data_IF_918730016241
#
_entry.id   IF_918730016241
#
_cell.length_a   1.000
_cell.length_b   1.000
_cell.length_c   1.000
_cell.angle_alpha   90.00
_cell.angle_beta   90.00
_cell.angle_gamma   90.00
#
_symmetry.space_group_name_H-M   'P 1'
#
loop_
_entity.id
_entity.type
_entity.pdbx_description
1 polymer ?
#
# COMPACT_ATOMS: atom_id res chain seq x y z
N UNK A 1 6.33 -15.22 -1.78
CA UNK A 1 6.18 -15.16 -2.69
C UNK A 1 6.65 -17.20 -2.92
N UNK A 2 6.22 -18.13 -3.95
CA UNK A 2 6.69 -19.18 -3.62
C UNK A 2 8.10 -19.56 -4.62
N UNK A 3 8.11 -18.66 -5.64
CA UNK A 3 9.31 -18.24 -6.17
C UNK A 3 10.44 -17.68 -5.40
N UNK A 4 10.30 -17.32 -4.56
CA UNK A 4 11.50 -16.77 -3.44
C UNK A 4 11.84 -17.98 -2.35
N UNK A 5 11.11 -18.71 -2.34
CA UNK A 5 10.93 -20.56 -1.27
C UNK A 5 12.70 -20.94 -1.55
N UNK A 6 14.00 -20.66 -0.42
CA UNK A 6 14.66 -21.40 -0.81
C UNK A 6 15.60 -20.31 -1.82
N UNK A 7 15.38 -19.02 -1.79
CA UNK A 7 16.06 -17.96 -2.66
C UNK A 7 16.90 -17.15 -1.54
N UNK A 8 17.91 -16.69 -1.11
CA UNK A 8 18.46 -15.82 -0.21
C UNK A 8 18.00 -14.50 -1.15
N UNK A 9 17.09 -13.46 -0.91
CA UNK A 9 17.27 -12.13 -1.61
C UNK A 9 16.82 -11.02 -0.23
N UNK A 10 17.28 -10.01 -1.09
CA UNK A 10 17.08 -8.68 0.31
C UNK A 10 16.78 -7.64 -0.52
N UNK A 11 16.03 -6.35 0.38
CA UNK A 11 15.96 -5.01 -0.18
C UNK A 11 16.43 -3.98 0.79
N UNK A 12 16.53 -3.04 -0.14
CA UNK A 12 17.36 -2.26 0.61
C UNK A 12 15.97 -1.75 1.80
N UNK A 13 16.59 -0.55 2.95
CA UNK A 13 15.21 -0.32 3.70
C UNK A 13 14.77 0.54 2.86
N UNK A 14 13.11 0.72 3.30
CA UNK A 14 12.55 1.18 1.80
C UNK A 14 12.34 2.69 1.99
N UNK A 15 12.12 2.81 3.82
CA UNK A 15 12.01 4.60 4.30
C UNK A 15 13.30 5.57 3.59
N UNK A 16 14.41 4.98 3.74
CA UNK A 16 15.58 5.49 3.22
C UNK A 16 15.78 5.60 2.03
N UNK A 17 15.02 4.82 0.97
CA UNK A 17 14.88 4.63 -0.18
C UNK A 17 13.85 5.52 -0.67
N UNK A 18 12.99 5.82 0.12
CA UNK A 18 12.01 6.75 -0.54
C UNK A 18 12.63 8.21 -0.18
N UNK A 19 13.15 8.22 0.71
CA UNK A 19 14.12 9.84 1.07
C UNK A 19 14.68 9.69 -0.21
N UNK A 20 15.55 8.87 -0.51
CA UNK A 20 16.43 9.69 -1.89
C UNK A 20 15.60 9.43 -3.06
N UNK A 21 14.82 8.86 -3.39
CA UNK A 21 13.76 9.03 -4.39
C UNK A 21 12.99 9.83 -4.45
N UNK A 22 12.40 10.84 -2.99
CA UNK A 22 11.91 12.14 -2.82
C UNK A 22 12.91 12.82 -3.62
N UNK A 23 14.36 13.13 -3.64
CA UNK A 23 15.17 14.00 -3.75
C UNK A 23 15.67 13.91 -5.69
N UNK A 24 15.82 12.83 -5.70
CA UNK A 24 16.16 12.39 -7.20
C UNK A 24 14.78 12.86 -8.38
N UNK A 25 13.11 12.62 -7.68
CA UNK A 25 12.20 12.75 -8.53
C UNK A 25 11.90 13.84 -8.12
N UNK A 26 10.81 14.78 -8.87
CA UNK A 26 10.57 15.80 -9.25
C UNK A 26 8.65 15.42 -9.13
N UNK A 27 7.90 15.12 -10.37
CA UNK A 27 6.60 15.10 -10.71
C UNK A 27 6.05 13.62 -10.08
N UNK A 28 6.71 12.60 -9.88
CA UNK A 28 6.17 11.31 -9.68
C UNK A 28 5.68 11.58 -7.79
N UNK A 29 5.13 10.96 -7.90
CA UNK A 29 4.42 10.46 -6.16
C UNK A 29 5.27 9.16 -5.81
N UNK A 30 5.32 9.03 -4.43
CA UNK A 30 6.31 8.12 -4.51
C UNK A 30 5.67 7.45 -2.92
N UNK A 31 5.95 6.31 -2.72
CA UNK A 31 4.66 5.93 -1.56
C UNK A 31 5.31 3.96 -1.09
N UNK A 32 4.90 3.69 0.16
CA UNK A 32 4.89 2.46 -0.04
C UNK A 32 3.97 1.71 0.03
N UNK A 33 4.08 0.29 -0.20
CA UNK A 33 3.21 -0.28 -0.47
C UNK A 33 3.30 -1.97 -0.11
N UNK A 34 3.49 -2.38 1.52
CA UNK A 34 3.42 -1.23 2.23
C UNK A 34 4.45 -1.66 2.77
N UNK A 35 4.79 -0.79 4.23
CA UNK A 35 5.35 -0.97 4.91
C UNK A 35 4.69 -1.64 6.57
N UNK A 36 5.43 -2.58 7.29
CA UNK A 36 5.11 -3.14 8.10
C UNK A 36 5.23 -2.32 9.46
N UNK A 37 3.98 -1.87 9.95
CA UNK A 37 4.10 -0.98 10.91
C UNK A 37 4.93 -1.62 12.19
N UNK A 38 4.82 -3.16 12.12
CA UNK A 38 5.53 -4.13 13.65
C UNK A 38 6.84 -3.45 13.44
N UNK A 39 7.78 -3.27 12.66
CA UNK A 39 9.34 -3.14 12.57
C UNK A 39 9.43 -1.72 12.83
N UNK A 40 8.63 -1.15 13.69
CA UNK A 40 9.22 0.28 13.68
C UNK A 40 8.18 1.04 14.99
N UNK A 41 8.60 2.18 15.75
CA UNK A 41 7.82 2.63 17.10
C UNK A 41 6.64 3.73 15.99
N UNK A 42 4.91 3.66 16.20
CA UNK A 42 4.48 4.45 15.64
C UNK A 42 4.63 5.19 15.51
N UNK A 43 5.38 6.47 16.05
CA UNK A 43 5.24 7.46 16.51
C UNK A 43 6.91 8.49 15.43
N UNK A 44 7.61 7.02 15.48
CA UNK A 44 8.75 7.73 15.07
C UNK A 44 8.56 7.59 13.51
N UNK A 45 8.03 6.40 13.09
CA UNK A 45 7.21 5.82 11.80
C UNK A 45 6.32 7.52 11.09
N UNK A 46 5.84 7.96 11.63
CA UNK A 46 4.76 8.83 11.63
C UNK A 46 6.01 10.23 11.00
N UNK A 47 6.98 10.28 12.30
CA UNK A 47 7.72 11.29 11.92
C UNK A 47 8.70 11.52 10.75
N UNK A 48 9.03 9.59 10.35
CA UNK A 48 9.97 9.54 9.34
C UNK A 48 9.04 10.08 7.79
N UNK A 49 7.85 9.50 8.29
CA UNK A 49 6.84 9.87 6.80
C UNK A 49 6.89 11.51 6.41
N UNK A 50 6.78 12.42 7.67
CA UNK A 50 6.40 13.90 7.47
C UNK A 50 8.06 14.14 6.85
N UNK A 51 8.96 13.75 7.17
CA UNK A 51 10.24 14.12 6.62
C UNK A 51 10.52 13.65 5.10
N UNK A 52 9.75 12.49 4.93
CA UNK A 52 9.95 12.05 2.99
C UNK A 52 9.36 13.28 2.76
N UNK A 53 7.77 13.44 3.31
CA UNK A 53 6.79 14.22 2.44
C UNK A 53 7.42 15.82 2.23
N UNK A 54 7.97 16.42 3.37
CA UNK A 54 8.72 17.85 2.99
C UNK A 54 10.27 17.43 2.19
N UNK A 55 10.77 16.49 1.90
CA UNK A 55 12.43 16.28 1.29
C UNK A 55 11.18 15.70 -0.23
N UNK A 56 10.34 15.81 -0.19
CA UNK A 56 9.57 15.21 -1.74
C UNK A 56 8.86 16.45 -1.97
N UNK A 57 8.84 17.41 -1.15
CA UNK A 57 7.38 18.55 -1.72
C UNK A 57 5.79 18.51 -1.42
N UNK A 58 5.72 17.58 -0.57
CA UNK A 58 4.06 16.85 -1.03
C UNK A 58 3.91 15.69 -1.96
N UNK A 59 4.84 14.87 -1.99
CA UNK A 59 4.66 14.03 -3.03
C UNK A 59 4.76 12.53 -2.48
N UNK A 60 4.26 12.95 -1.16
CA UNK A 60 4.96 11.27 -0.34
C UNK A 60 3.43 10.61 0.19
N UNK A 61 3.35 9.21 0.39
CA UNK A 61 1.85 8.20 0.35
C UNK A 61 2.46 7.40 1.22
N UNK A 62 2.06 7.66 2.64
CA UNK A 62 2.91 6.43 3.59
C UNK A 62 1.89 5.46 3.70
N UNK A 63 2.05 4.18 2.58
CA UNK A 63 1.46 3.09 2.49
C UNK A 63 1.84 1.89 4.09
N UNK A 64 0.79 1.63 5.15
CA UNK A 64 0.84 1.02 5.79
C UNK A 64 0.44 -0.46 5.94
N UNK A 65 0.37 -1.82 6.63
CA UNK A 65 0.07 -2.86 6.90
C UNK A 65 0.34 -3.23 7.84
N UNK A 66 -0.41 -4.82 8.17
CA UNK A 66 -0.27 -5.65 9.64
C UNK A 66 0.76 -5.79 9.56
N UNK A 67 1.77 -6.68 8.61
CA UNK A 67 3.08 -7.42 8.23
C UNK A 67 2.28 -8.72 7.75
N UNK A 68 2.65 -9.70 7.10
CA UNK A 68 2.20 -10.85 6.42
C UNK A 68 3.62 -11.91 6.13
N UNK A 69 4.93 -11.61 6.41
CA UNK A 69 6.00 -11.82 5.85
C UNK A 69 6.77 -12.80 7.35
N UNK A 70 6.22 -14.01 7.62
CA UNK A 70 6.62 -14.88 9.06
C UNK A 70 7.97 -14.57 8.88
N UNK A 71 9.03 -14.98 7.51
CA UNK A 71 10.12 -14.96 8.05
C UNK A 71 10.88 -14.21 8.26
N UNK A 72 10.28 -12.68 7.50
CA UNK A 72 11.43 -11.34 8.32
C UNK A 72 11.03 -11.26 9.65
N UNK A 73 10.17 -11.23 10.61
CA UNK A 73 9.96 -11.28 11.62
C UNK A 73 10.60 -12.11 12.47
N UNK A 74 10.76 -13.51 12.06
CA UNK A 74 11.89 -14.47 12.62
C UNK A 74 12.99 -13.77 12.62
N UNK A 75 13.60 -13.76 12.04
CA UNK A 75 15.04 -13.54 11.41
C UNK A 75 15.36 -11.84 11.84
N UNK A 76 14.65 -11.28 12.41
CA UNK A 76 15.08 -9.87 12.80
C UNK A 76 14.41 -9.71 14.71
N UNK A 77 13.97 -10.45 15.07
CA UNK A 77 12.71 -10.78 16.20
C UNK A 77 12.27 -9.89 16.30
N UNK A 78 11.45 -9.01 15.61
CA UNK A 78 9.79 -8.93 15.48
C UNK A 78 8.57 -9.96 16.01
N UNK A 79 7.88 -9.34 16.95
CA UNK A 79 6.71 -10.20 17.25
C UNK A 79 5.91 -9.96 15.93
N UNK A 80 5.43 -11.92 16.10
CA UNK A 80 4.57 -11.54 14.75
C UNK A 80 3.20 -12.06 15.87
N UNK A 81 3.13 -12.81 16.97
CA UNK A 81 1.57 -12.91 17.52
C UNK A 81 0.89 -11.28 17.65
N UNK A 82 -0.12 -11.29 17.33
CA UNK A 82 -1.70 -10.27 17.58
C UNK A 82 -0.82 -8.87 16.65
N UNK A 83 -0.63 -9.27 15.54
CA UNK A 83 0.51 -8.03 14.71
C UNK A 83 -1.03 -7.58 14.29
N UNK A 84 -1.62 -7.82 14.02
CA UNK A 84 -3.24 -6.99 13.71
C UNK A 84 -3.64 -5.77 15.11
N UNK A 85 -3.88 -6.20 16.01
CA UNK A 85 -3.90 -5.57 17.13
C UNK A 85 -2.70 -4.91 17.32
N UNK A 86 -1.74 -4.95 17.41
CA UNK A 86 -0.56 -3.96 17.01
C UNK A 86 -0.72 -2.55 15.86
N UNK A 87 -0.82 -3.34 14.97
CA UNK A 87 -1.29 -2.47 13.83
C UNK A 87 -2.87 -1.15 14.08
N UNK A 88 -3.69 -1.89 14.62
CA UNK A 88 -4.67 -1.03 15.02
C UNK A 88 -4.11 -0.15 16.11
N UNK A 89 -3.45 -0.27 17.13
CA UNK A 89 -2.69 0.80 18.15
C UNK A 89 -1.85 1.66 17.36
N UNK A 90 -0.88 1.00 16.14
CA UNK A 90 -0.33 1.92 15.53
C UNK A 90 -1.00 3.14 15.25
N UNK A 91 -2.11 2.72 14.15
CA UNK A 91 -3.20 3.54 13.57
C UNK A 91 -3.28 5.03 14.53
N UNK A 92 -3.54 4.22 15.78
CA UNK A 92 -4.19 5.39 16.74
C UNK A 92 -3.21 6.48 17.32
N UNK A 93 -1.90 6.18 16.99
CA UNK A 93 -0.90 6.72 17.11
C UNK A 93 -0.77 7.54 15.90
N UNK A 94 -0.53 6.95 14.65
CA UNK A 94 0.05 7.74 13.48
C UNK A 94 -1.19 8.48 12.87
N UNK A 95 -2.18 8.11 13.03
CA UNK A 95 -3.23 9.35 12.17
C UNK A 95 -3.28 10.29 12.84
N UNK A 96 -2.93 10.36 13.73
CA UNK A 96 -3.76 11.96 14.62
C UNK A 96 -2.01 12.74 14.49
N UNK A 97 -0.98 11.82 14.81
CA UNK A 97 0.13 12.32 14.34
C UNK A 97 0.52 13.25 13.19
N UNK A 98 -0.14 12.57 11.77
CA UNK A 98 -0.12 12.89 10.63
C UNK A 98 -0.96 14.28 10.41
N UNK A 99 -1.91 13.89 10.70
CA UNK A 99 -2.83 15.42 11.09
C UNK A 99 -2.44 16.59 12.00
N UNK A 100 -1.19 16.32 12.62
CA UNK A 100 -0.63 17.56 13.51
C UNK A 100 -1.30 17.11 15.14
N UNK A 101 -2.36 16.62 15.60
CA UNK A 101 -2.41 16.21 16.91
C UNK A 101 -1.27 16.18 17.60
N UNK A 102 -1.62 16.55 19.38
CA UNK A 102 -0.43 15.78 20.50
C UNK A 102 -1.32 14.69 20.48
N UNK A 103 -0.60 13.61 20.53
CA UNK A 103 -1.08 12.27 20.80
C UNK A 103 -0.29 11.83 22.21
N UNK A 104 -1.36 11.77 23.32
CA UNK A 104 -1.05 11.14 24.63
C UNK A 104 -1.84 9.05 24.26
N UNK A 105 -0.92 8.94 24.47
CA UNK A 105 -1.51 6.77 24.33
C UNK A 105 -0.94 6.14 24.82
N UNK A 106 -1.59 5.31 25.70
CA UNK A 106 -1.40 4.06 26.55
C UNK A 106 -1.92 2.82 26.44
N UNK A 107 -1.78 2.45 25.65
CA UNK A 107 -1.95 0.63 25.18
C UNK A 107 -1.39 -0.52 25.73
N UNK A 108 -1.36 -1.56 24.82
CA UNK A 108 -0.74 -2.70 25.19
C UNK A 108 0.59 -2.84 24.59
N UNK A 109 0.43 -2.07 23.41
CA UNK A 109 1.82 -2.58 22.81
C UNK A 109 2.54 -1.46 22.51
N UNK A 110 2.20 -0.52 22.35
CA UNK A 110 3.17 1.30 22.46
C UNK A 110 1.79 2.44 23.13
N UNK A 111 3.00 3.38 23.67
CA UNK A 111 3.01 4.41 24.33
C UNK A 111 3.23 5.53 24.09
N UNK A 112 2.52 6.60 23.97
CA UNK A 112 3.42 7.85 23.47
C UNK A 112 2.95 9.15 24.92
N UNK A 113 3.71 10.12 25.15
CA UNK A 113 3.25 11.25 26.03
C UNK A 113 3.47 12.43 25.61
N UNK A 114 2.00 13.37 24.67
CA UNK A 114 2.56 14.45 24.04
C UNK A 114 3.32 14.14 22.94
N UNK A 115 3.20 13.40 21.94
CA UNK A 115 3.82 13.32 20.70
C UNK A 115 3.41 13.79 20.03
N UNK A 116 4.31 14.93 18.89
CA UNK A 116 3.26 15.42 17.74
C UNK A 116 4.59 15.76 16.61
N UNK A 117 4.80 15.86 15.80
CA UNK A 117 5.22 16.02 14.49
C UNK A 117 5.51 17.63 14.07
N UNK A 118 6.76 17.82 14.44
CA UNK A 118 7.53 19.21 14.62
C UNK A 118 9.02 18.70 14.01
N UNK A 119 8.89 19.86 12.70
CA UNK A 119 8.32 20.54 11.73
C UNK A 119 7.17 19.68 11.15
N UNK A 120 6.34 19.97 10.75
CA UNK A 120 5.34 19.95 9.86
C UNK A 120 5.86 20.07 8.21
N UNK A 121 5.19 19.15 7.49
CA UNK A 121 5.90 19.40 6.13
C UNK A 121 5.02 19.72 5.33
N UNK A 122 5.21 19.96 4.06
CA UNK A 122 3.90 21.09 3.04
C UNK A 122 2.50 20.80 3.05
N UNK A 123 2.33 19.94 3.63
CA UNK A 123 1.02 19.47 3.22
C UNK A 123 0.04 19.86 4.75
N UNK A 124 -0.70 20.68 4.87
CA UNK A 124 -1.71 21.88 6.01
C UNK A 124 -2.56 20.48 6.78
N UNK A 125 -3.22 19.39 5.93
CA UNK A 125 -4.06 18.31 6.37
C UNK A 125 -3.12 16.85 6.70
N UNK A 126 -1.87 16.75 6.42
CA UNK A 126 -0.96 16.11 6.90
C UNK A 126 -0.79 15.33 5.28
N UNK A 127 -0.20 14.49 5.01
CA UNK A 127 0.74 13.29 4.36
C UNK A 127 -0.89 11.91 4.25
N UNK A 128 -1.02 11.51 2.94
CA UNK A 128 -2.04 10.19 2.91
C UNK A 128 -1.35 8.65 3.62
N UNK A 129 -2.39 8.74 4.08
CA UNK A 129 -2.78 7.36 5.07
C UNK A 129 -3.08 6.12 3.96
N UNK A 130 -2.32 5.30 3.21
CA UNK A 130 -2.94 4.20 2.29
C UNK A 130 -2.61 2.66 3.37
N UNK A 131 -3.61 2.08 3.39
CA UNK A 131 -3.76 1.02 4.42
C UNK A 131 -3.93 -0.26 3.19
N UNK A 132 -2.88 -1.15 3.16
CA UNK A 132 -2.90 -2.36 2.14
C UNK A 132 -3.44 -3.79 3.14
N UNK A 133 -4.68 -3.99 1.94
CA UNK A 133 -5.11 -5.82 2.43
C UNK A 133 -5.09 -6.91 1.89
N UNK A 134 -4.62 -7.47 2.37
CA UNK A 134 -4.41 -8.88 1.61
C UNK A 134 -6.06 -9.43 2.27
N UNK A 135 -6.10 -9.41 3.65
CA UNK A 135 -6.95 -10.20 4.59
C UNK A 135 -8.46 -9.78 3.86
N UNK A 136 -9.45 -10.19 3.93
CA UNK A 136 -11.14 -9.93 3.60
C UNK A 136 -11.72 -9.80 5.21
N UNK A 137 -10.73 -9.76 6.19
CA UNK A 137 -11.89 -10.20 7.38
C UNK A 137 -11.89 -8.85 7.68
N UNK A 138 -13.00 -8.92 8.85
CA UNK A 138 -14.58 -7.79 9.21
C UNK A 138 -13.49 -6.09 9.96
N UNK A 139 -12.28 -7.10 10.30
CA UNK A 139 -11.12 -6.36 11.85
C UNK A 139 -10.91 -4.88 10.67
N UNK A 140 -10.02 -5.93 9.58
CA UNK A 140 -9.05 -4.83 8.77
C UNK A 140 -9.76 -3.81 7.69
N UNK A 141 -11.16 -4.58 7.58
CA UNK A 141 -12.01 -3.65 6.59
C UNK A 141 -12.58 -2.31 7.31
N UNK A 142 -12.68 -2.72 8.81
CA UNK A 142 -12.96 -1.67 10.19
C UNK A 142 -11.69 -0.38 9.44
N UNK A 143 -10.38 -1.26 9.74
CA UNK A 143 -9.14 -0.15 10.23
C UNK A 143 -9.54 0.60 8.83
N UNK A 144 -9.57 0.25 7.42
CA UNK A 144 -9.53 1.22 6.18
C UNK A 144 -10.45 1.97 6.52
N UNK A 145 -11.88 1.72 7.05
CA UNK A 145 -13.17 2.68 6.92
C UNK A 145 -12.63 3.68 7.81
N UNK A 146 -11.96 3.38 8.78
CA UNK A 146 -11.84 4.67 10.04
C UNK A 146 -10.52 5.65 10.10
N UNK A 147 -9.72 4.76 9.27
CA UNK A 147 -8.24 5.20 9.15
C UNK A 147 -7.54 5.71 8.04
N UNK A 148 -7.96 4.96 7.02
CA UNK A 148 -7.22 5.01 5.61
C UNK A 148 -7.75 6.51 4.73
N UNK A 149 -6.92 7.02 4.04
CA UNK A 149 -7.48 8.35 3.24
C UNK A 149 -7.43 7.22 1.80
N UNK A 150 -6.68 6.44 1.46
CA UNK A 150 -6.53 5.09 0.40
C UNK A 150 -6.42 3.78 0.65
N UNK A 151 -7.63 3.37 -0.04
CA UNK A 151 -7.05 1.96 0.48
C UNK A 151 -6.63 0.46 -0.75
N UNK A 152 -5.73 -0.04 -0.43
CA UNK A 152 -4.95 -0.77 -1.80
C UNK A 152 -5.60 -2.29 -1.36
N UNK A 153 -5.73 -2.78 -2.72
CA UNK A 153 -6.19 -3.87 -3.00
C UNK A 153 -5.37 -4.70 -3.61
N UNK A 154 -4.38 -5.76 -2.92
CA UNK A 154 -3.67 -6.43 -3.62
C UNK A 154 -4.06 -7.24 -5.01
N UNK A 155 -3.98 -8.13 -5.93
CA UNK A 155 -4.75 -9.11 -6.19
C UNK A 155 -3.65 -9.87 -7.16
N UNK A 156 -2.44 -9.56 -7.08
CA UNK A 156 -1.25 -10.04 -7.53
C UNK A 156 -1.19 -11.55 -7.08
N UNK A 157 -1.58 -12.12 -5.88
CA UNK A 157 -1.90 -13.20 -5.48
C UNK A 157 -2.60 -14.29 -6.51
N UNK A 158 -3.96 -14.35 -6.78
CA UNK A 158 -5.11 -14.74 -7.23
C UNK A 158 -5.27 -14.35 -8.78
N UNK A 159 -6.42 -13.84 -9.15
CA UNK A 159 -7.21 -13.18 -10.25
C UNK A 159 -6.94 -12.26 -10.30
N UNK A 160 -6.32 -11.22 -11.19
CA UNK A 160 -5.93 -9.93 -11.21
C UNK A 160 -6.90 -9.52 -12.58
N UNK A 161 -8.36 -9.61 -12.30
CA UNK A 161 -8.86 -9.05 -13.58
C UNK A 161 -10.12 -8.18 -12.67
N UNK A 162 -10.78 -7.09 -13.48
CA UNK A 162 -11.50 -6.26 -12.76
C UNK A 162 -13.21 -7.00 -12.22
N UNK A 163 -13.04 -8.28 -13.01
CA UNK A 163 -14.21 -8.68 -12.29
C UNK A 163 -14.10 -9.37 -10.83
N UNK A 164 -12.82 -9.90 -10.78
CA UNK A 164 -12.54 -10.41 -9.15
C UNK A 164 -12.13 -9.48 -8.32
N UNK A 165 -12.29 -7.73 -8.49
CA UNK A 165 -11.74 -6.60 -7.72
C UNK A 165 -13.83 -6.61 -6.98
N UNK A 166 -14.76 -6.85 -8.48
CA UNK A 166 -15.72 -6.16 -7.85
C UNK A 166 -16.64 -6.48 -6.31
N UNK A 167 -16.35 -7.86 -6.28
CA UNK A 167 -16.94 -8.16 -4.70
C UNK A 167 -16.30 -7.69 -3.75
N UNK A 168 -14.87 -7.56 -3.79
CA UNK A 168 -13.54 -6.95 -2.97
C UNK A 168 -14.08 -5.76 -2.69
N UNK A 169 -14.77 -4.73 -3.67
CA UNK A 169 -14.69 -3.46 -3.46
C UNK A 169 -16.13 -3.00 -2.99
N UNK A 170 -17.13 -3.49 -3.70
CA UNK A 170 -18.62 -3.97 -2.83
C UNK A 170 -18.55 -4.37 -1.17
N UNK A 171 -17.94 -5.22 -0.69
CA UNK A 171 -17.45 -5.57 0.58
C UNK A 171 -16.67 -5.09 1.56
N UNK A 172 -16.08 -3.52 0.92
CA UNK A 172 -14.80 -2.72 1.28
C UNK A 172 -16.12 -1.50 1.52
N UNK A 173 -16.83 -0.84 0.60
CA UNK A 173 -18.07 0.17 0.46
C UNK A 173 -18.52 -0.01 1.45
N UNK A 174 -19.28 -1.24 2.06
CA UNK A 174 -20.02 -1.86 2.70
C UNK A 174 -19.55 -1.67 3.99
N UNK A 175 -18.31 -1.71 4.48
CA UNK A 175 -17.66 -1.60 5.74
C UNK A 175 -17.61 0.00 5.77
N UNK A 176 -17.21 0.76 4.76
CA UNK A 176 -16.92 2.22 5.24
C UNK A 176 -18.47 2.47 5.52
N UNK A 177 -19.73 2.52 4.71
CA UNK A 177 -21.20 2.91 5.10
C UNK A 177 -21.45 2.12 6.89
N UNK A 178 -21.35 0.88 6.91
CA UNK A 178 -21.08 0.10 8.69
C UNK A 178 -20.55 1.28 9.32
N UNK A 179 -19.52 1.81 9.27
CA UNK A 179 -18.47 3.02 9.99
C UNK A 179 -18.80 4.27 9.61
N UNK A 180 -19.59 4.73 9.09
CA UNK A 180 -20.52 5.82 9.35
C UNK A 180 -19.66 6.82 8.03
N UNK A 181 -18.84 6.60 7.69
CA UNK A 181 -18.14 6.69 6.22
C UNK A 181 -18.67 6.97 4.99
N UNK A 182 -18.69 8.28 4.25
CA UNK A 182 -18.97 7.69 2.69
C UNK A 182 -17.78 7.34 1.68
N UNK A 183 -18.56 5.95 0.93
CA UNK A 183 -17.70 5.20 0.50
C UNK A 183 -16.83 6.00 -0.85
N UNK A 184 -17.18 7.12 -1.35
CA UNK A 184 -17.05 7.82 -1.68
C UNK A 184 -15.59 8.73 -1.81
N UNK A 185 -15.50 8.94 -0.56
CA UNK A 185 -14.12 9.53 0.38
C UNK A 185 -13.04 8.78 0.31
N UNK A 186 -12.84 7.31 0.03
CA UNK A 186 -11.96 6.21 -0.37
C UNK A 186 -11.26 6.36 -1.20
N UNK A 187 -10.34 6.90 -1.43
CA UNK A 187 -9.29 6.27 -2.71
C UNK A 187 -9.21 4.81 -3.23
N UNK A 188 -9.70 4.49 -3.67
CA UNK A 188 -9.42 2.96 -4.30
C UNK A 188 -8.72 2.78 -5.39
N UNK A 189 -7.41 2.03 -4.77
CA UNK A 189 -6.18 1.87 -5.12
C UNK A 189 -5.83 -0.31 -5.33
N UNK A 190 -5.35 -0.16 -6.84
CA UNK A 190 -5.45 -1.66 -6.93
C UNK A 190 -3.85 -2.04 -7.30
N UNK A 191 -3.49 -3.16 -7.41
CA UNK A 191 -2.28 -3.83 -7.28
C UNK A 191 -2.55 -5.04 -7.91
N UNK A 192 -2.94 -4.84 -9.27
CA UNK A 192 -2.73 -6.20 -10.16
C UNK A 192 -1.40 -6.38 -10.43
N UNK A 193 -1.22 -7.97 -10.87
CA UNK A 193 -0.13 -8.48 -11.90
C UNK A 193 -0.75 -8.83 -12.97
N UNK A 194 0.76 -8.11 -13.36
CA UNK A 194 0.87 -7.79 -15.05
C UNK A 194 1.37 -8.45 -16.06
N UNK A 195 1.44 -9.40 -16.61
CA UNK A 195 2.43 -10.30 -17.46
C UNK A 195 2.57 -9.96 -19.17
N UNK A 196 3.10 -8.91 -19.38
CA UNK A 196 2.86 -7.73 -21.03
C UNK A 196 3.92 -8.41 -21.64
N UNK A 197 5.04 -9.63 -21.03
CA UNK A 197 5.79 -10.20 -21.80
C UNK A 197 4.95 -11.42 -22.26
N UNK A 198 4.32 -11.94 -21.47
CA UNK A 198 3.61 -13.59 -21.95
C UNK A 198 4.04 -14.62 -20.71
N UNK A 199 4.93 -14.51 -20.16
CA UNK A 199 5.69 -15.32 -19.08
C UNK A 199 4.55 -15.70 -18.28
N UNK A 200 4.53 -17.12 -18.12
CA UNK A 200 3.91 -17.71 -17.28
C UNK A 200 3.70 -17.68 -15.81
N UNK A 201 3.16 -17.46 -15.11
CA UNK A 201 2.93 -17.31 -13.52
C UNK A 201 3.24 -18.24 -12.71
N UNK A 202 4.00 -17.91 -11.92
CA UNK A 202 4.75 -18.77 -10.75
C UNK A 202 3.94 -19.83 -10.16
N UNK A 203 2.76 -19.27 -10.38
CA UNK A 203 1.60 -20.68 -9.30
C UNK A 203 0.66 -20.74 -10.40
N UNK A 204 0.21 -21.62 -10.25
CA UNK A 204 -1.28 -22.13 -10.91
C UNK A 204 -2.43 -21.05 -10.69
N UNK A 205 -2.31 -20.89 -9.32
CA UNK A 205 -3.33 -20.16 -8.88
C UNK A 205 -3.55 -18.56 -9.24
N UNK A 206 -2.83 -17.85 -10.04
CA UNK A 206 -1.96 -16.85 -10.74
C UNK A 206 -2.57 -16.69 -11.82
N UNK A 207 -3.78 -15.70 -12.56
CA UNK A 207 -4.47 -14.99 -13.40
C UNK A 207 -3.88 -14.25 -13.24
N UNK A 208 -2.84 -13.47 -14.09
CA UNK A 208 -2.27 -11.91 -14.80
C UNK A 208 -2.94 -11.22 -15.82
N UNK A 209 -3.50 -10.62 -15.76
CA UNK A 209 -3.30 -9.26 -16.93
C UNK A 209 -2.31 -9.95 -18.13
N UNK A 210 -2.69 -10.20 -18.77
CA UNK A 210 -1.83 -11.17 -20.21
C UNK A 210 -2.08 -11.23 -21.40
N UNK A 211 -1.63 -10.62 -22.55
CA UNK A 211 -1.66 -10.62 -23.71
C UNK A 211 -1.15 -9.66 -24.24
N UNK A 212 -1.19 -8.58 -25.58
CA UNK A 212 -1.01 -7.14 -26.47
C UNK A 212 -0.72 -5.94 -25.37
N UNK A 213 -0.09 -5.63 -25.54
CA UNK A 213 0.14 -3.92 -24.63
C UNK A 213 -1.36 -3.15 -25.02
N UNK A 214 -1.78 -3.16 -25.83
CA UNK A 214 -3.56 -2.87 -25.78
C UNK A 214 -4.76 -3.89 -25.57
N UNK A 215 -4.69 -4.66 -25.38
CA UNK A 215 -5.67 -5.65 -24.81
C UNK A 215 -5.30 -5.58 -22.56
N UNK A 216 -3.87 -5.37 -22.44
CA UNK A 216 -3.78 -5.10 -21.45
C UNK A 216 -4.04 -3.78 -20.61
N UNK A 217 -3.81 -2.92 -21.67
CA UNK A 217 -4.38 -1.51 -21.44
C UNK A 217 -6.05 -1.49 -21.11
N UNK A 218 -7.12 -2.23 -22.13
CA UNK A 218 -7.82 -2.24 -21.98
C UNK A 218 -8.79 -3.31 -20.75
N UNK A 219 -7.90 -4.35 -20.53
CA UNK A 219 -8.31 -4.91 -18.67
C UNK A 219 -8.15 -3.74 -17.92
N UNK A 220 -7.21 -2.62 -17.98
CA UNK A 220 -6.37 -2.29 -16.79
C UNK A 220 -7.42 -0.91 -16.72
N UNK A 221 -8.18 -0.20 -17.88
CA UNK A 221 -9.57 0.54 -18.34
C UNK A 221 -10.93 0.07 -17.36
N UNK A 222 -11.15 -1.50 -17.28
CA UNK A 222 -12.19 -1.88 -16.73
C UNK A 222 -12.14 -1.62 -14.96
N UNK A 223 -11.15 -1.59 -15.03
CA UNK A 223 -10.84 -0.95 -13.46
C UNK A 223 -11.53 0.25 -12.88
N UNK A 224 -11.10 1.57 -14.03
CA UNK A 224 -11.21 2.88 -14.10
C UNK A 224 -12.93 2.84 -14.12
N UNK A 225 -13.80 2.05 -14.86
CA UNK A 225 -15.36 1.83 -14.69
C UNK A 225 -15.82 1.59 -13.34
N UNK A 226 -15.17 0.96 -12.68
CA UNK A 226 -15.41 0.33 -11.24
C UNK A 226 -15.05 1.56 -10.32
N UNK A 227 -14.79 2.58 -10.66
CA UNK A 227 -14.20 3.57 -9.49
C UNK A 227 -12.59 3.35 -8.94
N UNK A 228 -11.63 2.63 -9.73
CA UNK A 228 -10.23 2.61 -9.01
C UNK A 228 -10.03 3.97 -9.81
N UNK A 229 -9.19 5.01 -8.60
CA UNK A 229 -8.67 5.81 -8.76
C UNK A 229 -7.16 5.46 -9.06
N UNK A 230 -6.26 4.64 -8.77
CA UNK A 230 -4.76 4.47 -8.46
C UNK A 230 -4.76 2.91 -8.64
N UNK A 231 -4.08 2.67 -10.15
CA UNK A 231 -3.21 1.23 -10.22
C UNK A 231 -2.01 1.04 -10.31
N UNK A 232 -1.57 0.27 -9.64
CA UNK A 232 -0.06 -0.14 -9.52
C UNK A 232 0.25 -1.29 -10.15
N UNK A 233 0.75 -0.65 -11.20
CA UNK A 233 1.18 -2.35 -11.72
C UNK A 233 2.30 -3.40 -11.39
N UNK A 234 2.27 -4.62 -11.42
CA UNK A 234 3.27 -5.31 -10.55
C UNK A 234 3.58 -5.93 -11.81
N UNK A 235 4.51 -6.03 -12.74
CA UNK A 235 5.21 -6.46 -13.80
C UNK A 235 5.45 -7.62 -13.54
N UNK A 236 5.33 -8.88 -14.24
CA UNK A 236 5.78 -9.99 -13.97
C UNK A 236 6.79 -10.10 -15.73
N UNK A 237 8.07 -10.71 -15.98
CA UNK A 237 8.80 -10.87 -14.82
C UNK A 237 9.00 -9.21 -14.64
N UNK A 238 9.33 -9.18 -12.63
CA UNK A 238 10.03 -8.20 -12.32
C UNK A 238 11.27 -7.90 -12.35
N UNK A 239 11.93 -7.52 -13.85
CA UNK A 239 13.21 -7.55 -13.70
C UNK A 239 12.79 -5.97 -14.77
N UNK A 240 14.44 -5.72 -15.99
CA UNK A 240 14.27 -4.41 -17.04
C UNK A 240 13.47 -5.13 -18.28
N UNK A 241 13.00 -6.09 -18.67
CA UNK A 241 12.43 -6.18 -19.75
C UNK A 241 10.67 -6.54 -19.56
N UNK A 242 10.28 -6.80 -18.15
CA UNK A 242 8.83 -6.64 -17.84
C UNK A 242 8.71 -4.95 -17.34
N UNK A 243 9.89 -4.16 -17.05
CA UNK A 243 9.39 -2.88 -16.97
C UNK A 243 9.18 -2.15 -18.33
N UNK A 244 10.61 -2.54 -19.17
CA UNK A 244 9.82 -2.06 -20.56
C UNK A 244 8.85 -2.75 -21.38
N UNK A 245 8.50 -3.73 -21.55
CA UNK A 245 6.99 -4.23 -21.81
C UNK A 245 5.97 -3.09 -21.45
N UNK A 246 6.04 -3.56 -20.01
CA UNK A 246 4.51 -2.23 -19.03
C UNK A 246 4.91 -1.35 -19.45
N UNK A 247 5.86 -0.41 -20.34
CA UNK A 247 5.76 0.88 -20.50
C UNK A 247 4.87 1.26 -21.42
N UNK A 248 5.43 0.20 -22.91
CA UNK A 248 4.30 -0.09 -23.97
C UNK A 248 2.50 -0.05 -23.86
N UNK A 249 2.40 -0.52 -22.69
CA UNK A 249 0.89 -0.96 -21.83
C UNK A 249 0.47 0.42 -21.67
N UNK A 250 1.27 1.22 -20.67
CA UNK A 250 1.07 2.81 -20.18
C UNK A 250 0.85 3.57 -21.46
N UNK A 251 1.49 3.21 -22.57
CA UNK A 251 1.44 4.00 -24.14
C UNK A 251 0.31 4.17 -24.58
N UNK A 252 -0.41 2.64 -24.02
CA UNK A 252 -2.08 2.47 -24.68
C UNK A 252 -3.01 2.78 -23.98
N UNK A 253 -2.71 2.98 -22.63
CA UNK A 253 -3.32 3.50 -21.41
C UNK A 253 -3.70 5.13 -21.34
N UNK A 254 -2.78 5.68 -21.68
CA UNK A 254 -2.85 6.67 -22.06
C UNK A 254 -3.13 8.01 -23.33
N UNK A 255 -3.67 6.32 -24.77
CA UNK A 255 -4.34 7.06 -25.53
C UNK A 255 -5.78 6.81 -25.35
#
# INVERSE_FOLDING_TARGET
>A
PPDLVGKIYGAWECLTMCAALARETRHMEIGTLVINTGYRNPALLARMSETIDELSAGRFILGVGAGDFFTEHDTFGYPWERRVSRFEEALQIIRPMLAGEHVTFDGEFYSTQDAVNLPRGPRPDGLPLLIGVLGRGPRMKRLVAQYADQWNCWMGSGDSHASAYIKIRDDMLAACEEHGRDPESLVRHVTPRISPTGVAPTSPDMNPLSGTAEEIAEALHAFKDLGVNHISAWPHPNNEEGIVALARVLEHFRS
#
